data_IF_941171255618
#
_entry.id   IF_941171255618
#
_cell.length_a   1.000
_cell.length_b   1.000
_cell.length_c   1.000
_cell.angle_alpha   90.00
_cell.angle_beta   90.00
_cell.angle_gamma   90.00
#
_symmetry.space_group_name_H-M   'P 1'
#
loop_
_entity.id
_entity.type
_entity.pdbx_description
1 polymer ?
#
# COMPACT_ATOMS: atom_id res chain seq x y z
N UNK A 1 -20.35 6.53 5.88
CA UNK A 1 -21.01 5.68 6.84
C UNK A 1 -20.28 4.10 7.19
N UNK A 2 -19.42 3.41 6.49
CA UNK A 2 -18.32 2.61 7.46
C UNK A 2 -17.26 2.73 8.57
N UNK A 3 -16.40 4.06 8.22
CA UNK A 3 -15.72 4.65 9.02
C UNK A 3 -16.54 4.98 10.85
N UNK A 4 -18.11 5.34 10.89
CA UNK A 4 -19.22 5.77 11.96
C UNK A 4 -19.26 3.85 12.60
N UNK A 5 -19.69 3.50 11.37
CA UNK A 5 -19.61 2.00 12.39
C UNK A 5 -18.84 1.18 12.61
N UNK A 6 -17.02 1.85 11.88
CA UNK A 6 -16.19 1.10 12.50
C UNK A 6 -15.69 1.57 13.98
N UNK A 7 -16.11 3.07 13.98
CA UNK A 7 -15.89 3.74 14.86
C UNK A 7 -16.70 3.29 16.54
N UNK A 8 -17.70 3.14 15.79
CA UNK A 8 -18.80 2.44 16.70
C UNK A 8 -18.59 1.21 17.58
N UNK A 9 -18.12 0.08 16.42
CA UNK A 9 -17.86 -1.29 16.83
C UNK A 9 -16.71 -1.34 17.88
N UNK A 10 -15.26 -0.37 17.45
CA UNK A 10 -14.14 0.00 18.37
C UNK A 10 -14.07 0.53 19.61
N UNK A 11 -15.37 1.47 20.20
CA UNK A 11 -15.84 1.49 21.12
C UNK A 11 -16.61 0.97 22.03
N UNK A 12 -17.69 0.52 21.68
CA UNK A 12 -18.15 -0.92 22.32
C UNK A 12 -17.21 -2.05 22.50
N UNK A 13 -16.94 -3.03 21.73
CA UNK A 13 -15.49 -3.98 22.08
C UNK A 13 -14.72 -3.09 23.43
N UNK A 14 -14.00 -1.89 23.28
CA UNK A 14 -13.06 -1.08 23.98
C UNK A 14 -13.54 -1.58 25.10
N UNK A 15 -14.99 -1.09 25.61
CA UNK A 15 -15.66 -1.29 26.90
C UNK A 15 -16.14 -3.05 27.54
N UNK A 16 -15.59 -3.98 26.83
CA UNK A 16 -16.04 -5.03 27.18
C UNK A 16 -14.62 -5.78 28.43
N UNK A 17 -14.58 -6.31 28.86
CA UNK A 17 -14.15 -7.20 29.85
C UNK A 17 -12.81 -7.71 29.41
N UNK A 18 -11.62 -7.25 30.21
CA UNK A 18 -10.28 -7.73 29.25
C UNK A 18 -9.73 -7.09 28.10
N UNK A 19 -10.15 -5.51 27.82
CA UNK A 19 -9.66 -4.70 27.11
C UNK A 19 -9.72 -3.17 27.80
N UNK A 20 -8.37 -2.22 27.15
CA UNK A 20 -8.29 -0.66 27.97
C UNK A 20 -9.17 -0.12 27.38
N UNK A 21 -9.94 0.13 28.80
CA UNK A 21 -11.21 1.25 28.52
C UNK A 21 -10.54 2.52 28.58
N UNK A 22 -10.88 2.94 27.55
CA UNK A 22 -10.71 4.64 27.43
C UNK A 22 -10.93 5.57 28.54
N UNK A 23 -10.02 6.21 29.52
CA UNK A 23 -10.64 6.91 30.94
C UNK A 23 -10.69 8.28 29.85
N UNK A 24 -11.83 8.68 29.59
CA UNK A 24 -12.21 9.94 29.38
C UNK A 24 -11.41 11.37 29.61
N UNK A 25 -11.81 11.56 31.03
CA UNK A 25 -11.18 12.66 32.19
C UNK A 25 -9.33 12.51 31.57
N UNK A 26 -8.58 11.81 30.84
CA UNK A 26 -7.62 11.74 30.82
C UNK A 26 -7.32 12.23 28.89
N UNK A 27 -7.88 11.88 28.28
CA UNK A 27 -7.98 12.11 26.98
C UNK A 27 -7.66 13.73 26.47
N UNK A 28 -7.25 14.61 27.78
CA UNK A 28 -6.96 15.78 27.63
C UNK A 28 -5.75 16.30 28.10
N UNK A 29 -5.09 15.08 28.80
CA UNK A 29 -3.54 14.70 29.05
C UNK A 29 -2.41 15.28 28.55
N UNK A 30 -2.01 16.34 28.55
CA UNK A 30 -1.04 16.51 27.46
C UNK A 30 0.54 16.00 28.12
N UNK A 31 1.28 14.77 27.73
CA UNK A 31 2.27 14.45 28.22
C UNK A 31 3.06 14.77 27.18
N UNK A 32 4.27 15.56 27.33
CA UNK A 32 4.96 16.41 26.31
C UNK A 32 6.05 15.05 25.60
N UNK A 33 6.57 14.13 26.39
CA UNK A 33 7.99 13.16 26.09
C UNK A 33 6.75 11.65 24.99
N UNK A 34 5.29 11.32 25.49
CA UNK A 34 4.45 10.67 24.46
C UNK A 34 4.32 11.77 23.03
N UNK A 35 4.10 13.17 23.48
CA UNK A 35 3.60 13.75 21.57
C UNK A 35 4.69 13.81 21.30
N UNK A 36 5.95 14.12 22.02
CA UNK A 36 7.49 13.99 21.59
C UNK A 36 7.56 12.57 20.14
N UNK A 37 7.03 11.69 20.92
CA UNK A 37 7.60 9.97 20.47
C UNK A 37 6.67 9.67 19.48
N UNK A 38 5.32 10.05 19.63
CA UNK A 38 3.85 10.56 18.55
C UNK A 38 4.55 11.11 17.33
N UNK A 39 5.17 12.05 17.53
CA UNK A 39 5.28 13.18 16.29
C UNK A 39 6.77 12.59 15.43
N UNK A 40 7.49 11.77 16.13
CA UNK A 40 8.97 11.65 15.62
C UNK A 40 8.31 10.05 14.35
N UNK A 41 7.26 9.13 14.94
CA UNK A 41 6.58 8.06 14.09
C UNK A 41 5.74 8.96 12.96
N UNK A 42 4.45 9.37 13.20
CA UNK A 42 3.71 10.15 12.57
C UNK A 42 4.04 11.26 11.61
N UNK A 43 5.23 12.03 11.69
CA UNK A 43 5.18 12.82 10.79
C UNK A 43 5.91 12.06 9.39
N UNK A 44 6.71 11.08 9.64
CA UNK A 44 7.28 10.41 8.64
C UNK A 44 5.76 9.73 7.72
N UNK A 45 5.34 9.31 8.34
CA UNK A 45 3.71 8.86 7.99
C UNK A 45 2.90 9.86 7.14
N UNK A 46 3.02 10.89 7.75
CA UNK A 46 2.05 12.10 7.18
C UNK A 46 2.74 12.32 6.22
N UNK A 47 3.72 12.49 5.56
CA UNK A 47 4.65 12.98 4.99
C UNK A 47 4.79 11.88 3.61
N UNK A 48 4.48 10.30 4.16
CA UNK A 48 4.39 9.22 3.07
C UNK A 48 2.92 9.62 2.39
N UNK A 49 2.15 9.51 2.93
CA UNK A 49 0.56 9.78 3.20
C UNK A 49 0.44 10.91 1.71
N UNK A 50 0.97 11.79 2.27
CA UNK A 50 1.09 12.82 1.50
C UNK A 50 1.61 12.45 0.02
N UNK A 51 2.98 12.33 0.12
CA UNK A 51 3.53 11.89 -1.48
C UNK A 51 2.58 10.71 -1.94
N UNK A 52 2.63 10.25 -1.33
CA UNK A 52 1.57 9.21 -2.39
C UNK A 52 0.03 9.50 -2.90
N UNK A 53 -0.40 10.25 -2.17
CA UNK A 53 -1.80 11.36 -2.54
C UNK A 53 -1.76 11.73 -3.56
N UNK A 54 -0.66 12.78 -3.60
CA UNK A 54 -0.16 13.93 -4.62
C UNK A 54 0.49 13.01 -6.08
N UNK A 55 1.34 11.75 -6.17
CA UNK A 55 1.54 11.23 -6.44
C UNK A 55 0.49 10.32 -7.63
N UNK A 56 -0.32 9.73 -6.80
CA UNK A 56 -1.56 9.03 -7.34
C UNK A 56 -2.62 9.65 -8.33
N UNK A 57 -2.68 11.16 -7.77
CA UNK A 57 -3.15 12.45 -8.36
C UNK A 57 -2.56 12.47 -9.93
N UNK A 58 -1.43 12.38 -9.84
CA UNK A 58 -0.44 12.64 -10.75
C UNK A 58 -0.63 11.49 -12.22
N UNK A 59 -0.68 10.82 -11.88
CA UNK A 59 -1.01 9.20 -12.34
C UNK A 59 -2.43 9.61 -13.38
N UNK A 60 -3.10 10.11 -12.55
CA UNK A 60 -4.39 10.51 -13.02
C UNK A 60 -4.83 11.03 -13.96
N UNK A 61 -4.04 12.40 -13.53
CA UNK A 61 -3.81 13.50 -14.49
C UNK A 61 -3.00 12.97 -15.81
N UNK A 62 -1.86 12.02 -16.14
CA UNK A 62 -1.45 11.63 -16.91
C UNK A 62 -2.24 10.60 -18.03
N UNK A 63 -3.27 10.12 -17.68
CA UNK A 63 -4.30 9.39 -17.88
C UNK A 63 -5.11 10.34 -18.29
N UNK A 64 -5.53 11.20 -17.71
CA UNK A 64 -6.30 12.27 -18.45
C UNK A 64 -6.04 13.40 -19.61
N UNK A 65 -4.76 13.46 -19.46
CA UNK A 65 -4.32 14.22 -20.83
C UNK A 65 -3.95 13.19 -22.10
N UNK A 66 -3.92 12.16 -21.70
CA UNK A 66 -3.93 10.61 -22.81
C UNK A 66 -5.04 10.83 -23.86
N UNK A 67 -6.25 11.20 -22.73
CA UNK A 67 -7.62 11.37 -23.36
C UNK A 67 -8.47 10.48 -22.69
N UNK A 68 -9.91 10.80 -23.05
CA UNK A 68 -11.17 9.82 -22.13
C UNK A 68 -11.46 9.06 -22.22
N UNK A 69 -10.67 8.17 -23.46
CA UNK A 69 -10.58 6.49 -23.23
C UNK A 69 -9.74 6.31 -22.26
N UNK A 70 -8.37 6.73 -22.30
CA UNK A 70 -7.38 6.22 -21.50
C UNK A 70 -7.70 6.31 -19.54
N UNK A 71 -8.38 7.87 -19.98
CA UNK A 71 -9.42 8.07 -18.24
C UNK A 71 -10.08 6.86 -17.96
N UNK A 72 -11.02 6.53 -19.19
CA UNK A 72 -11.81 5.82 -18.64
C UNK A 72 -11.55 4.37 -18.13
N UNK A 73 -10.72 3.78 -19.10
CA UNK A 73 -9.99 2.43 -19.16
C UNK A 73 -9.18 2.75 -17.37
N UNK A 74 -8.31 3.75 -16.85
CA UNK A 74 -7.97 3.74 -15.56
C UNK A 74 -8.43 4.02 -14.74
N UNK A 75 -10.11 4.63 -14.79
CA UNK A 75 -10.96 4.69 -13.73
C UNK A 75 -11.35 3.56 -13.33
N UNK A 76 -11.78 2.48 -14.22
CA UNK A 76 -12.20 1.33 -14.22
C UNK A 76 -11.16 0.08 -13.32
N UNK A 77 -9.68 0.22 -13.81
CA UNK A 77 -8.74 -0.51 -14.14
C UNK A 77 -8.18 -0.31 -12.45
N UNK A 78 -8.66 0.98 -11.83
CA UNK A 78 -8.24 1.41 -10.10
C UNK A 78 -9.04 0.92 -9.93
N UNK A 79 -10.76 0.20 -9.90
CA UNK A 79 -11.44 0.12 -8.67
C UNK A 79 -11.29 -1.09 -8.89
N UNK A 80 -11.03 -2.08 -10.13
CA UNK A 80 -10.74 -3.41 -9.64
C UNK A 80 -9.65 -3.44 -8.97
N UNK A 81 -8.15 -3.03 -9.38
CA UNK A 81 -7.22 -3.36 -8.52
C UNK A 81 -7.22 -2.95 -7.23
N UNK A 82 -8.18 -1.91 -6.86
CA UNK A 82 -8.71 -1.50 -5.34
C UNK A 82 -8.95 -2.67 -4.71
N UNK A 83 -10.19 -3.25 -4.98
CA UNK A 83 -10.93 -4.30 -4.62
C UNK A 83 -10.11 -5.78 -4.26
N UNK A 84 -9.12 -6.57 -5.17
CA UNK A 84 -8.81 -7.18 -5.30
C UNK A 84 -7.31 -6.99 -3.74
N UNK A 85 -7.03 -5.53 -4.25
CA UNK A 85 -5.69 -5.52 -2.84
C UNK A 85 -6.62 -5.11 -1.27
N UNK A 86 -8.09 -5.07 -1.41
CA UNK A 86 -8.40 -5.43 0.12
C UNK A 86 -7.77 -6.55 0.70
N UNK A 87 -7.84 -8.35 0.00
CA UNK A 87 -6.77 -8.97 0.63
C UNK A 87 -5.83 -8.82 1.13
N UNK A 88 -4.39 -8.11 0.89
CA UNK A 88 -3.37 -7.56 0.89
C UNK A 88 -3.28 -6.87 2.03
N UNK A 89 -3.74 -5.87 2.05
CA UNK A 89 -4.80 -4.74 2.75
C UNK A 89 -4.65 -5.59 4.43
N UNK A 90 -5.80 -6.60 3.83
CA UNK A 90 -6.06 -7.27 5.30
C UNK A 90 -4.78 -8.07 6.01
N UNK A 91 -3.99 -8.58 5.59
CA UNK A 91 -3.25 -9.72 5.84
C UNK A 91 -2.02 -8.55 6.26
N UNK A 92 -1.45 -7.41 5.71
CA UNK A 92 -0.92 -6.19 6.20
C UNK A 92 -1.31 -5.59 7.46
N UNK A 93 -2.36 -5.63 7.72
CA UNK A 93 -2.65 -5.23 9.11
C UNK A 93 -2.60 -6.20 10.11
N UNK A 94 -2.90 -7.74 9.80
CA UNK A 94 -2.28 -8.77 11.08
C UNK A 94 -1.11 -8.80 10.74
N UNK A 95 -0.09 -8.33 9.85
CA UNK A 95 1.11 -8.61 9.99
C UNK A 95 1.88 -7.80 11.04
N UNK A 96 1.43 -6.32 10.99
CA UNK A 96 1.65 -5.12 11.53
C UNK A 96 1.00 -6.05 13.91
N UNK A 97 -0.40 -5.90 13.77
CA UNK A 97 -0.63 -6.86 14.98
C UNK A 97 0.62 -7.92 15.47
N UNK A 98 0.39 -8.91 14.16
CA UNK A 98 1.45 -10.06 15.30
C UNK A 98 2.24 -10.30 15.34
N UNK A 99 3.55 -8.93 14.53
CA UNK A 99 4.68 -8.67 14.49
C UNK A 99 4.56 -7.22 16.14
N UNK A 100 4.29 -6.74 15.89
CA UNK A 100 4.16 -5.35 17.15
C UNK A 100 3.43 -5.68 18.36
N UNK A 101 2.95 -6.93 18.17
CA UNK A 101 2.24 -7.41 19.87
C UNK A 101 3.79 -8.24 20.56
N UNK A 102 4.57 -8.82 19.58
CA UNK A 102 5.57 -10.13 20.12
C UNK A 102 7.06 -8.99 19.90
N UNK A 103 7.24 -8.03 19.23
CA UNK A 103 8.66 -6.77 19.57
C UNK A 103 7.67 -6.36 20.82
N UNK A 104 6.59 -5.91 21.00
CA UNK A 104 6.34 -5.03 22.65
C UNK A 104 6.15 -6.19 23.55
N UNK A 105 6.09 -7.26 23.68
CA UNK A 105 6.46 -8.07 24.32
C UNK A 105 8.23 -8.28 24.84
N UNK A 106 9.11 -7.85 24.01
CA UNK A 106 10.37 -8.15 24.22
C UNK A 106 10.94 -9.81 23.18
N UNK A 107 9.79 -10.28 22.48
CA UNK A 107 10.26 -11.28 21.32
C UNK A 107 10.87 -11.68 20.61
N UNK A 108 12.23 -10.86 19.88
CA UNK A 108 12.31 -10.30 19.19
C UNK A 108 12.61 -11.41 18.38
N UNK A 109 12.95 -12.55 18.53
CA UNK A 109 13.44 -13.97 17.91
C UNK A 109 12.21 -14.34 17.33
N UNK A 110 10.68 -14.39 17.77
CA UNK A 110 9.44 -14.78 17.53
C UNK A 110 8.81 -13.62 16.28
N UNK A 111 8.90 -12.36 16.47
CA UNK A 111 8.80 -11.58 15.85
C UNK A 111 9.48 -11.48 14.41
N UNK A 112 10.69 -11.79 14.66
CA UNK A 112 11.50 -11.91 13.17
C UNK A 112 10.99 -13.18 12.70
N UNK A 113 10.49 -14.20 13.25
CA UNK A 113 10.48 -15.38 12.44
C UNK A 113 9.01 -14.90 12.21
N UNK A 114 8.36 -14.48 12.73
CA UNK A 114 6.48 -14.16 11.96
C UNK A 114 7.15 -13.07 10.89
N UNK A 115 8.13 -12.09 11.12
CA UNK A 115 8.14 -11.46 9.62
C UNK A 115 8.29 -11.88 8.15
N UNK A 116 9.06 -13.06 8.85
CA UNK A 116 9.35 -13.93 7.35
C UNK A 116 8.45 -14.87 7.17
N UNK A 117 7.49 -15.40 7.86
CA UNK A 117 6.65 -16.08 7.79
C UNK A 117 5.57 -15.25 6.20
N UNK A 118 5.51 -14.25 7.05
CA UNK A 118 4.06 -12.99 6.51
C UNK A 118 4.77 -12.53 4.85
N UNK A 119 6.31 -12.12 5.07
CA UNK A 119 6.72 -12.07 3.96
C UNK A 119 6.42 -12.98 3.02
N UNK A 120 6.68 -14.60 2.90
CA UNK A 120 6.29 -15.54 2.30
C UNK A 120 4.54 -15.88 2.13
N UNK A 121 3.94 -15.51 3.16
CA UNK A 121 2.47 -15.53 2.76
C UNK A 121 2.34 -14.64 1.39
N UNK A 122 2.51 -13.12 2.06
CA UNK A 122 2.66 -12.28 1.09
C UNK A 122 3.03 -12.50 -0.64
N UNK A 123 3.97 -12.85 -0.72
CA UNK A 123 3.98 -13.39 -1.67
C UNK A 123 3.28 -14.40 -2.32
N UNK A 124 2.66 -15.51 -2.05
CA UNK A 124 1.85 -16.27 -2.21
C UNK A 124 0.38 -15.57 -2.69
N UNK A 125 0.11 -14.67 -1.74
CA UNK A 125 -1.42 -13.99 -1.77
C UNK A 125 -1.18 -12.66 -2.90
N UNK A 126 0.54 -12.35 -3.15
CA UNK A 126 1.01 -11.33 -4.34
C UNK A 126 0.34 -12.37 -5.83
N UNK A 127 0.50 -13.50 -5.75
CA UNK A 127 0.62 -14.39 -6.77
C UNK A 127 -0.73 -14.56 -6.74
N UNK A 128 -1.96 -15.23 -5.91
CA UNK A 128 -3.31 -15.20 -5.94
C UNK A 128 -4.18 -14.01 -6.69
N UNK A 129 -3.56 -13.08 -6.17
CA UNK A 129 -3.94 -11.21 -6.29
C UNK A 129 -3.94 -11.40 -7.56
N UNK A 130 -2.46 -11.92 -8.57
CA UNK A 130 -2.33 -11.48 -9.96
C UNK A 130 -3.21 -13.04 -10.70
N UNK A 131 -3.49 -13.66 -10.31
CA UNK A 131 -4.38 -14.91 -10.72
C UNK A 131 -5.59 -14.27 -10.92
N UNK A 132 -5.99 -13.91 -9.66
CA UNK A 132 -7.68 -13.17 -10.11
C UNK A 132 -7.73 -12.18 -10.75
N UNK A 133 -6.56 -11.34 -10.71
CA UNK A 133 -7.02 -10.27 -11.81
C UNK A 133 -7.20 -10.74 -13.11
N UNK A 134 -6.10 -11.42 -13.46
CA UNK A 134 -6.46 -12.37 -15.06
C UNK A 134 -7.40 -12.77 -15.16
N UNK A 135 -7.98 -13.39 -14.38
CA UNK A 135 -9.47 -14.45 -14.43
C UNK A 135 -10.71 -13.44 -14.42
N UNK A 136 -10.49 -12.49 -13.56
CA UNK A 136 -11.63 -11.42 -13.17
C UNK A 136 -11.21 -10.36 -14.51
N UNK A 137 -10.24 -10.36 -15.60
CA UNK A 137 -9.92 -9.52 -16.75
C UNK A 137 -11.52 -9.52 -17.98
N UNK A 138 -11.54 -10.48 -18.46
CA UNK A 138 -12.43 -11.18 -19.26
C UNK A 138 -13.65 -10.89 -19.12
N UNK A 139 -14.16 -11.32 -17.61
CA UNK A 139 -15.57 -10.78 -17.37
C UNK A 139 -15.92 -9.45 -16.78
N UNK A 140 -15.10 -8.94 -16.47
CA UNK A 140 -15.19 -7.33 -16.46
C UNK A 140 -15.14 -6.30 -17.97
N UNK A 141 -14.15 -6.88 -18.57
CA UNK A 141 -14.37 -6.45 -19.89
C UNK A 141 -15.96 -6.63 -20.66
N UNK A 142 -16.44 -8.05 -20.51
CA UNK A 142 -17.95 -8.05 -20.92
C UNK A 142 -18.56 -7.39 -20.75
N UNK A 143 -18.57 -7.05 -18.70
CA UNK A 143 -20.20 -5.89 -17.80
C UNK A 143 -19.85 -4.82 -18.17
N UNK A 144 -18.56 -4.42 -18.45
CA UNK A 144 -18.16 -2.97 -18.46
C UNK A 144 -18.85 -2.43 -19.66
N UNK A 145 -19.60 -0.88 -20.33
CA UNK A 145 -19.82 -0.44 -21.31
C UNK A 145 -18.57 0.28 -21.66
N UNK A 146 -17.57 0.11 -22.39
CA UNK A 146 -16.61 1.32 -22.87
C UNK A 146 -16.50 1.25 -24.00
N UNK A 147 -15.95 2.37 -24.89
CA UNK A 147 -15.79 1.91 -26.43
C UNK A 147 -14.79 0.85 -26.57
N UNK A 148 -14.63 0.66 -27.77
CA UNK A 148 -13.67 0.06 -28.01
C UNK A 148 -12.39 0.29 -28.01
N UNK A 149 -12.21 1.09 -27.95
CA UNK A 149 -10.29 1.73 -27.79
C UNK A 149 -10.57 1.76 -26.49
N UNK A 150 -11.03 2.31 -25.55
CA UNK A 150 -11.01 2.38 -24.00
C UNK A 150 -11.06 0.99 -23.84
N UNK A 151 -11.86 -0.57 -24.18
CA UNK A 151 -11.73 -1.54 -23.91
C UNK A 151 -10.28 -2.36 -24.42
N UNK A 152 -9.85 -1.77 -25.51
CA UNK A 152 -8.28 -2.29 -25.89
C UNK A 152 -7.13 -1.82 -24.58
N UNK A 153 -7.06 -0.54 -24.43
CA UNK A 153 -6.92 0.03 -23.18
C UNK A 153 -6.77 -0.67 -21.63
N UNK A 154 -7.73 -1.12 -21.35
CA UNK A 154 -8.21 -1.81 -20.12
C UNK A 154 -7.41 -3.15 -20.03
N UNK A 155 -7.69 -3.79 -21.49
CA UNK A 155 -7.33 -5.25 -21.39
C UNK A 155 -5.75 -5.40 -21.54
N UNK A 156 -4.99 -4.19 -22.05
CA UNK A 156 -3.36 -3.99 -21.63
C UNK A 156 -2.97 -3.50 -20.32
N UNK A 157 -3.41 -2.80 -19.96
CA UNK A 157 -3.58 -2.18 -18.57
C UNK A 157 -3.63 -3.35 -17.59
N UNK A 158 -4.78 -4.61 -17.35
CA UNK A 158 -5.21 -5.60 -16.86
C UNK A 158 -3.68 -6.53 -16.38
N UNK A 159 -2.99 -6.63 -18.21
CA UNK A 159 -2.12 -7.34 -18.41
C UNK A 159 -0.40 -6.62 -17.13
N UNK A 160 -0.51 -5.53 -17.27
CA UNK A 160 0.38 -4.73 -16.53
C UNK A 160 -0.21 -4.53 -14.61
N UNK A 161 -1.64 -4.66 -14.36
CA UNK A 161 -1.75 -4.90 -12.92
C UNK A 161 -1.46 -6.30 -12.72
N UNK A 162 -1.29 -6.98 -13.32
CA UNK A 162 -1.32 -8.68 -12.82
C UNK A 162 0.16 -8.68 -12.19
N UNK A 163 0.83 -7.93 -13.06
CA UNK A 163 2.60 -7.92 -12.23
C UNK A 163 2.56 -6.91 -11.50
N UNK A 164 1.96 -5.76 -11.54
CA UNK A 164 1.71 -4.99 -10.26
C UNK A 164 1.17 -5.79 -9.10
N UNK A 165 0.45 -6.10 -9.18
CA UNK A 165 0.14 -6.93 -7.49
C UNK A 165 0.89 -7.51 -6.67
N UNK A 166 1.63 -8.57 -7.49
CA UNK A 166 2.41 -9.34 -6.91
C UNK A 166 3.79 -8.42 -6.06
N UNK A 167 4.44 -7.49 -6.82
CA UNK A 167 4.77 -6.10 -6.36
C UNK A 167 4.23 -5.49 -4.82
N UNK A 168 3.05 -4.70 -5.10
CA UNK A 168 2.11 -4.52 -4.43
C UNK A 168 1.90 -5.39 -3.16
N UNK A 169 1.29 -6.19 -3.21
CA UNK A 169 1.03 -7.39 -2.04
C UNK A 169 2.35 -7.33 -1.15
N UNK A 170 3.75 -7.71 -1.57
CA UNK A 170 5.17 -7.80 -1.03
C UNK A 170 5.11 -6.93 -0.21
N UNK A 171 4.96 -5.70 -0.94
CA UNK A 171 5.13 -4.09 -0.19
C UNK A 171 4.04 -3.85 1.13
N UNK A 172 3.05 -3.94 0.31
CA UNK A 172 2.04 -3.41 1.54
C UNK A 172 2.26 -4.50 2.87
N UNK A 173 2.76 -5.87 2.53
CA UNK A 173 2.62 -6.40 3.43
C UNK A 173 3.77 -6.42 4.72
N UNK A 174 4.89 -5.73 3.85
CA UNK A 174 6.37 -6.02 4.29
C UNK A 174 6.39 -4.22 5.00
N UNK A 175 6.11 -3.65 4.21
CA UNK A 175 6.32 -2.02 4.60
C UNK A 175 5.16 -1.43 5.60
N UNK A 176 3.63 -1.26 5.24
CA UNK A 176 2.97 -1.01 6.31
C UNK A 176 3.05 -2.41 7.50
N UNK A 177 2.96 -3.23 6.88
CA UNK A 177 2.91 -4.26 8.12
C UNK A 177 3.65 -4.29 9.13
N UNK A 178 5.25 -4.81 8.54
CA UNK A 178 6.20 -5.54 9.61
C UNK A 178 7.14 -4.58 9.60
N UNK A 179 7.72 -3.40 9.02
CA UNK A 179 8.43 -2.06 9.41
C UNK A 179 7.33 -0.81 9.87
N UNK A 180 6.45 -1.06 9.98
CA UNK A 180 5.21 0.08 10.31
C UNK A 180 5.49 -0.42 12.13
N UNK A 181 4.88 -1.96 12.40
CA UNK A 181 5.44 -2.67 13.63
C UNK A 181 6.43 -2.24 14.10
N UNK A 182 7.58 -2.24 13.59
CA UNK A 182 9.03 -2.19 13.98
C UNK A 182 9.26 -0.86 14.30
N UNK A 183 8.26 0.06 13.79
CA UNK A 183 8.55 1.57 14.19
C UNK A 183 9.68 2.27 12.66
N UNK A 184 9.98 1.37 11.97
CA UNK A 184 10.59 1.74 10.85
C UNK A 184 9.99 2.54 9.87
N UNK A 185 9.09 3.73 10.11
CA UNK A 185 8.70 4.24 9.20
C UNK A 185 9.26 5.07 7.79
N UNK A 186 10.35 5.53 8.37
CA UNK A 186 11.28 6.43 7.70
C UNK A 186 11.50 5.82 6.46
N UNK A 187 11.39 4.41 6.49
CA UNK A 187 11.94 3.65 5.00
C UNK A 187 10.46 3.63 4.10
N UNK A 188 9.66 3.68 4.33
CA UNK A 188 8.46 4.21 3.63
C UNK A 188 8.27 5.29 3.28
N UNK A 189 8.88 6.27 3.70
CA UNK A 189 8.74 7.71 3.20
C UNK A 189 10.10 7.83 2.25
N UNK A 190 11.25 7.52 2.17
CA UNK A 190 12.47 7.20 1.15
C UNK A 190 11.96 6.00 0.30
N UNK A 191 11.26 5.31 0.19
CA UNK A 191 11.26 4.23 -0.65
C UNK A 191 9.84 4.98 -1.55
N UNK A 192 8.83 5.28 -1.11
CA UNK A 192 8.03 6.46 -1.84
C UNK A 192 9.04 7.68 -2.95
N UNK A 193 9.53 8.12 -1.99
CA UNK A 193 10.31 9.15 -2.68
C UNK A 193 11.06 9.32 -3.76
N UNK A 194 11.89 8.01 -3.47
CA UNK A 194 12.91 7.76 -4.82
C UNK A 194 11.74 6.91 -5.61
N UNK A 195 10.85 5.93 -5.27
CA UNK A 195 10.28 4.77 -6.92
C UNK A 195 8.68 6.05 -7.23
N UNK A 196 8.76 6.26 -6.56
CA UNK A 196 7.47 7.19 -7.28
C UNK A 196 8.05 8.09 -7.50
N UNK A 197 8.79 9.18 -7.05
CA UNK A 197 9.28 10.98 -7.26
C UNK A 197 10.07 11.29 -8.36
N UNK A 198 10.86 9.98 -8.13
CA UNK A 198 12.14 10.59 -8.94
C UNK A 198 12.42 9.07 -9.92
N UNK A 199 11.32 7.93 -9.84
CA UNK A 199 11.68 7.37 -11.21
C UNK A 199 10.15 7.32 -12.19
N UNK A 200 8.90 6.84 -11.14
CA UNK A 200 7.91 6.51 -12.08
C UNK A 200 7.06 7.75 -12.40
N UNK A 201 6.94 9.02 -11.71
CA UNK A 201 6.30 10.27 -11.85
C UNK A 201 6.98 10.74 -13.53
N UNK A 202 8.10 10.99 -13.08
CA UNK A 202 9.75 11.72 -14.35
C UNK A 202 9.40 10.83 -15.80
N UNK A 203 9.45 9.28 -15.21
CA UNK A 203 8.87 8.24 -16.52
C UNK A 203 7.72 8.25 -17.31
N UNK A 204 6.42 8.86 -16.37
CA UNK A 204 5.23 8.55 -17.00
C UNK A 204 4.95 10.09 -17.43
N UNK A 205 5.67 11.11 -17.24
CA UNK A 205 5.85 12.74 -17.86
C UNK A 205 6.29 12.83 -18.94
N UNK A 206 7.39 12.29 -18.94
CA UNK A 206 8.65 12.28 -20.31
C UNK A 206 7.47 11.07 -21.07
N UNK A 207 7.25 9.86 -20.95
CA UNK A 207 6.31 9.41 -21.85
C UNK A 207 4.84 9.67 -22.31
N UNK A 208 4.19 10.53 -21.34
CA UNK A 208 2.63 11.50 -22.10
C UNK A 208 2.98 12.69 -22.40
N UNK A 209 4.42 13.50 -22.34
CA UNK A 209 4.42 14.93 -23.06
C UNK A 209 5.58 15.08 -23.87
N UNK A 210 6.32 13.92 -23.55
CA UNK A 210 7.85 14.34 -24.55
C UNK A 210 8.03 13.08 -25.90
N UNK A 211 7.71 12.13 -25.44
CA UNK A 211 7.69 10.85 -26.17
C UNK A 211 6.21 9.86 -27.26
N UNK A 212 5.19 10.71 -26.53
CA UNK A 212 4.07 10.63 -26.71
C UNK A 212 3.92 8.77 -26.98
N UNK A 213 4.21 8.00 -25.71
CA UNK A 213 3.98 6.66 -25.37
C UNK A 213 2.89 6.16 -26.18
N UNK A 214 2.19 4.60 -25.96
CA UNK A 214 0.88 4.22 -25.95
C UNK A 214 0.77 4.27 -24.57
N UNK A 215 -0.63 4.42 -24.31
CA UNK A 215 -1.02 4.12 -22.83
C UNK A 215 -0.80 3.50 -22.13
N UNK A 216 -0.94 2.15 -22.64
CA UNK A 216 -0.51 1.15 -21.81
C UNK A 216 0.98 1.09 -21.28
N UNK A 217 2.18 1.49 -22.20
CA UNK A 217 3.08 1.89 -21.65
C UNK A 217 3.10 3.26 -20.91
N UNK A 218 2.87 3.60 -20.87
CA UNK A 218 2.79 5.14 -20.06
C UNK A 218 2.24 4.60 -18.34
N UNK A 219 1.01 3.83 -18.37
CA UNK A 219 0.28 2.98 -17.42
C UNK A 219 1.46 2.21 -16.84
N UNK A 220 2.32 1.14 -17.51
CA UNK A 220 2.95 -0.13 -16.93
C UNK A 220 4.79 1.46 -16.24
N UNK A 221 4.75 2.41 -16.71
CA UNK A 221 5.54 3.34 -15.86
C UNK A 221 5.31 3.66 -14.49
N UNK A 222 4.16 4.34 -14.42
CA UNK A 222 3.23 4.27 -12.75
C UNK A 222 3.15 3.45 -12.15
N UNK A 223 3.61 1.96 -12.48
CA UNK A 223 3.67 1.09 -12.00
C UNK A 223 4.99 0.68 -12.07
N UNK A 224 5.99 1.12 -12.41
CA UNK A 224 7.33 0.58 -11.69
C UNK A 224 7.12 1.26 -10.60
N UNK A 225 6.83 2.31 -9.49
CA UNK A 225 6.97 2.13 -8.32
C UNK A 225 7.08 1.48 -7.35
N UNK A 226 5.87 0.29 -7.51
CA UNK A 226 5.68 -1.13 -6.75
C UNK A 226 6.94 -2.13 -6.94
N UNK A 227 7.11 -2.53 -8.08
CA UNK A 227 7.76 -3.49 -8.82
C UNK A 227 9.23 -2.93 -8.54
N UNK A 228 9.50 -1.44 -8.20
CA UNK A 228 10.64 -1.16 -8.19
C UNK A 228 11.00 -1.30 -6.97
N UNK A 229 10.31 -0.65 -5.89
CA UNK A 229 11.18 -0.97 -4.57
C UNK A 229 11.62 -2.62 -4.40
N UNK A 230 10.49 -3.36 -4.77
CA UNK A 230 10.53 -5.08 -4.18
C UNK A 230 12.63 -5.30 -3.99
N UNK A 231 13.45 -4.95 -5.12
CA UNK A 231 15.09 -5.15 -4.50
C UNK A 231 15.09 -4.50 -3.10
N UNK A 232 15.04 -2.83 -3.30
CA UNK A 232 15.47 -2.53 -2.25
C UNK A 232 14.58 -3.05 -0.78
N UNK A 233 13.42 -3.07 -0.80
CA UNK A 233 12.62 -3.55 0.50
C UNK A 233 13.34 -4.67 0.94
N UNK A 234 13.25 -5.98 -0.04
CA UNK A 234 14.09 -7.18 0.50
C UNK A 234 15.37 -6.97 0.62
N UNK A 235 16.57 -6.36 0.30
CA UNK A 235 17.42 -6.05 0.73
C UNK A 235 17.43 -5.36 2.49
N UNK A 236 16.81 -4.28 2.50
CA UNK A 236 16.12 -3.25 3.44
C UNK A 236 15.57 -4.81 5.26
N UNK A 237 14.73 -5.67 4.45
CA UNK A 237 14.20 -6.86 4.96
C UNK A 237 15.27 -7.33 5.92
N UNK A 238 16.32 -7.67 4.86
CA UNK A 238 17.28 -8.68 5.45
C UNK A 238 18.45 -8.26 6.43
N UNK A 239 17.90 -6.65 6.44
CA UNK A 239 18.97 -6.14 7.68
C UNK A 239 18.48 -6.16 8.97
N UNK A 240 17.33 -6.65 9.22
CA UNK A 240 16.43 -6.80 10.31
C UNK A 240 16.36 -5.46 11.09
N UNK A 241 16.55 -4.16 10.65
CA UNK A 241 16.22 -2.74 11.30
C UNK A 241 15.50 -2.55 12.00
N UNK A 242 14.53 -3.25 11.32
CA UNK A 242 12.47 -3.19 11.67
C UNK A 242 12.88 -4.09 13.08
N UNK A 243 13.49 -5.03 13.44
CA UNK A 243 13.58 -5.50 14.64
C UNK A 243 14.23 -5.25 16.08
N UNK A 244 13.36 -4.07 16.44
CA UNK A 244 13.79 -2.94 17.50
C UNK A 244 12.53 -3.52 18.91
N UNK A 245 12.89 -2.92 20.02
CA UNK A 245 12.59 -2.83 21.00
C UNK A 245 11.94 -1.99 21.04
N UNK A 246 10.70 -1.36 20.98
CA UNK A 246 9.83 -0.40 21.51
C UNK A 246 9.64 0.17 22.94
N UNK A 247 10.21 -0.54 23.47
CA UNK A 247 9.30 -0.43 25.44
C UNK A 247 10.34 -0.22 25.65
N UNK A 248 11.81 -0.11 25.60
CA UNK A 248 12.60 0.47 26.15
C UNK A 248 13.65 1.27 25.44
#
# INVERSE_FOLDING_TARGET
MARILELGCSIVISYKDGYIHPDMKRLFYRNKQLAKDFQKCALPLLGACLFWGIGFTSYSSFMGHLGVDAAAANSVAAVVRDIICCFSAGISSAAGIMVGNELGAGNLRRGKLYGIRLLKISLVCGVMASLLMLVTAPIILHFVNLTPQAAGYLKGMFGVIAFYMIGRSVNDVTINGIFGAGGDTMFDMYSLAVCMWCLAIPLAALGTYYFHWPVVVVYACTCIDEVGKLPWVFLHFRKYKWVKDLTH
#
